data_IF_817475784649
#
_entry.id   IF_817475784649
#
_cell.length_a   1.000
_cell.length_b   1.000
_cell.length_c   1.000
_cell.angle_alpha   90.00
_cell.angle_beta   90.00
_cell.angle_gamma   90.00
#
_symmetry.space_group_name_H-M   'P 1'
#
loop_
_entity.id
_entity.type
_entity.pdbx_description
1 polymer ?
#
# COMPACT_ATOMS: atom_id res chain seq x y z
N UNK A 1 -15.14 28.26 14.24
CA UNK A 1 -14.13 26.92 14.56
C UNK A 1 -15.11 25.89 13.77
N UNK A 2 -14.92 25.61 12.51
CA UNK A 2 -15.56 24.97 11.80
C UNK A 2 -14.93 24.48 10.54
N UNK A 3 -14.26 25.66 9.90
CA UNK A 3 -13.22 25.67 8.47
C UNK A 3 -12.22 24.33 8.91
N UNK A 4 -11.44 24.34 9.67
CA UNK A 4 -10.51 23.77 10.14
C UNK A 4 -11.44 22.37 9.66
N UNK A 5 -12.27 21.63 10.28
CA UNK A 5 -12.86 20.31 10.57
C UNK A 5 -13.59 19.97 9.19
N UNK A 6 -14.07 21.29 8.22
CA UNK A 6 -14.81 20.70 7.00
C UNK A 6 -13.56 20.33 5.97
N UNK A 7 -12.31 20.85 6.32
CA UNK A 7 -10.95 21.04 5.72
C UNK A 7 -10.30 19.51 6.23
N UNK A 8 -10.80 18.80 7.07
CA UNK A 8 -10.14 17.92 7.71
C UNK A 8 -11.23 16.68 7.39
N UNK A 9 -12.20 17.07 6.87
CA UNK A 9 -13.16 15.94 6.47
C UNK A 9 -13.18 15.71 4.91
N UNK A 10 -13.00 16.90 4.24
CA UNK A 10 -12.84 17.07 2.73
C UNK A 10 -11.34 16.13 2.18
N UNK A 11 -10.42 16.43 3.07
CA UNK A 11 -8.87 15.63 2.92
C UNK A 11 -8.04 16.50 2.50
N UNK A 12 -8.14 17.62 2.73
CA UNK A 12 -7.45 18.53 2.79
C UNK A 12 -5.73 18.34 4.10
N UNK A 13 -6.47 17.95 5.05
CA UNK A 13 -5.76 17.43 6.47
C UNK A 13 -5.96 15.96 6.56
N UNK A 14 -4.62 15.75 7.21
CA UNK A 14 -4.60 14.61 7.60
C UNK A 14 -6.05 14.22 8.91
N UNK A 15 -6.94 13.35 8.77
CA UNK A 15 -7.44 12.59 9.71
C UNK A 15 -7.00 12.27 11.29
N UNK A 16 -5.93 12.40 11.38
CA UNK A 16 -5.48 11.83 12.80
C UNK A 16 -4.64 12.68 13.25
N UNK A 17 -3.96 13.76 12.19
CA UNK A 17 -2.85 14.25 12.87
C UNK A 17 -3.13 16.08 13.00
N UNK A 18 -4.30 16.23 12.42
CA UNK A 18 -4.15 17.70 11.42
C UNK A 18 -2.98 18.08 10.78
N UNK A 19 -2.57 17.51 10.05
CA UNK A 19 -1.44 17.40 9.52
C UNK A 19 -1.44 17.95 7.58
N UNK A 20 -1.32 18.99 7.49
CA UNK A 20 -1.53 19.30 5.76
C UNK A 20 -1.08 18.57 4.67
N UNK A 21 -2.31 17.48 3.45
CA UNK A 21 -1.48 16.46 2.87
C UNK A 21 -1.44 17.02 1.38
N UNK A 22 -2.23 18.23 1.25
CA UNK A 22 -2.58 18.73 0.14
C UNK A 22 -3.90 19.06 -0.06
N UNK A 23 -4.36 19.08 -1.64
CA UNK A 23 -5.67 19.30 -2.40
C UNK A 23 -6.99 17.79 -1.68
N UNK A 24 -7.97 18.56 -1.27
CA UNK A 24 -9.34 18.15 -1.10
C UNK A 24 -9.63 16.79 -2.04
N UNK A 25 -9.69 15.78 -1.70
CA UNK A 25 -9.79 14.39 -1.82
C UNK A 25 -11.68 14.03 -2.06
N UNK A 26 -12.35 14.82 -1.18
CA UNK A 26 -13.34 14.89 -1.04
C UNK A 26 -13.93 13.75 0.17
N UNK A 27 -12.69 12.88 0.35
CA UNK A 27 -12.86 12.15 2.08
C UNK A 27 -11.53 12.02 2.43
N UNK A 28 -11.86 11.86 3.80
CA UNK A 28 -10.81 12.21 5.05
C UNK A 28 -9.53 11.29 4.94
N UNK A 29 -8.59 11.67 4.94
CA UNK A 29 -6.87 10.81 4.47
C UNK A 29 -6.28 10.44 5.74
N UNK A 30 -5.11 9.85 5.14
CA UNK A 30 -4.15 9.32 6.65
C UNK A 30 -3.05 10.33 5.75
N UNK A 31 -2.06 10.91 6.54
CA UNK A 31 -0.71 11.39 5.81
C UNK A 31 0.37 10.10 6.00
N UNK A 32 1.59 10.54 5.39
CA UNK A 32 2.22 9.04 5.00
C UNK A 32 2.68 8.43 6.59
N UNK A 33 3.04 9.07 7.41
CA UNK A 33 3.02 9.05 8.69
C UNK A 33 2.07 8.20 9.29
N UNK A 34 0.50 9.17 9.19
CA UNK A 34 -0.67 8.12 10.33
C UNK A 34 -1.28 6.79 9.42
N UNK A 35 -0.96 6.76 8.06
CA UNK A 35 -1.18 5.95 7.09
C UNK A 35 -0.44 4.15 8.07
N UNK A 36 -1.61 3.25 8.39
CA UNK A 36 -1.08 1.73 9.00
C UNK A 36 0.15 1.25 7.77
N UNK A 37 1.49 0.70 8.22
CA UNK A 37 2.21 0.52 7.47
C UNK A 37 1.76 -1.27 7.71
N UNK A 38 0.80 -1.62 6.20
CA UNK A 38 0.32 -2.73 5.84
C UNK A 38 1.52 -3.41 5.36
N UNK A 39 2.15 -3.85 6.67
CA UNK A 39 3.75 -4.65 6.44
C UNK A 39 3.08 -5.95 5.79
N UNK A 40 3.11 -6.65 4.78
CA UNK A 40 2.40 -7.47 3.96
C UNK A 40 3.64 -7.68 3.93
N UNK A 41 4.34 -8.53 4.71
CA UNK A 41 5.42 -9.11 5.15
C UNK A 41 4.87 -10.41 3.62
N UNK A 42 6.10 -10.54 2.64
CA UNK A 42 6.44 -11.12 1.69
C UNK A 42 6.65 -12.33 2.75
N UNK A 43 5.48 -13.49 2.32
CA UNK A 43 6.10 -14.82 2.95
C UNK A 43 6.65 -15.43 1.91
N UNK A 44 8.22 -15.18 1.87
CA UNK A 44 8.88 -16.17 1.22
C UNK A 44 8.20 -17.37 1.38
N UNK A 45 8.01 -17.81 0.45
CA UNK A 45 7.60 -19.58 0.44
C UNK A 45 8.63 -20.04 0.32
N UNK A 46 9.29 -20.34 0.76
CA UNK A 46 10.37 -21.50 0.41
C UNK A 46 9.89 -22.65 -0.27
N UNK A 47 9.62 -22.92 -1.45
CA UNK A 47 9.10 -24.18 -2.16
C UNK A 47 10.71 -25.35 -2.12
N UNK A 48 10.96 -25.53 -1.10
CA UNK A 48 12.05 -27.00 -1.48
C UNK A 48 11.33 -28.19 -1.97
N UNK A 49 11.81 -28.48 -3.21
CA UNK A 49 11.68 -29.71 -3.42
C UNK A 49 11.84 -30.19 -4.83
N UNK A 50 13.28 -30.69 -4.82
CA UNK A 50 13.85 -31.57 -5.87
C UNK A 50 13.06 -31.57 -7.48
N UNK A 51 14.20 -30.85 -8.33
CA UNK A 51 13.68 -30.89 -9.52
C UNK A 51 14.10 -31.98 -10.18
N UNK A 52 13.41 -33.15 -10.43
CA UNK A 52 13.96 -34.40 -10.68
C UNK A 52 14.20 -34.05 -12.42
N UNK A 53 15.48 -34.17 -12.55
CA UNK A 53 15.76 -33.64 -13.84
C UNK A 53 14.84 -34.62 -14.97
N UNK A 54 14.09 -34.34 -15.91
CA UNK A 54 13.82 -34.77 -17.14
C UNK A 54 14.22 -33.69 -17.79
N UNK A 55 15.20 -34.75 -18.76
CA UNK A 55 15.69 -34.71 -20.10
C UNK A 55 15.20 -33.88 -20.96
N UNK A 56 15.76 -33.36 -21.48
CA UNK A 56 15.81 -32.93 -22.93
C UNK A 56 14.66 -32.72 -24.13
N UNK A 57 14.02 -32.45 -24.01
CA UNK A 57 13.06 -32.58 -25.67
C UNK A 57 13.61 -31.48 -26.76
N UNK A 58 14.02 -31.39 -27.91
CA UNK A 58 14.15 -30.60 -28.87
C UNK A 58 13.65 -29.50 -29.00
N UNK A 59 14.49 -28.71 -29.70
CA UNK A 59 13.37 -27.10 -30.15
C UNK A 59 13.45 -27.72 -31.36
N UNK A 60 11.82 -27.58 -32.13
CA UNK A 60 11.25 -27.85 -33.10
C UNK A 60 11.82 -26.57 -34.05
N UNK A 61 11.55 -26.90 -35.29
CA UNK A 61 12.14 -25.93 -36.22
C UNK A 61 11.26 -24.67 -36.59
#
# INVERSE_FOLDING_TARGET
MGEIADSMINGEFCQSCGEYIGNATGYPRHCSGCKPKNNKKKKHVTVNNNIIAYNSLPKRP
#
